data_IF_710271168559
#
_entry.id   IF_710271168559
#
_cell.length_a   1.000
_cell.length_b   1.000
_cell.length_c   1.000
_cell.angle_alpha   90.00
_cell.angle_beta   90.00
_cell.angle_gamma   90.00
#
_symmetry.space_group_name_H-M   'P 1'
#
loop_
_entity.id
_entity.type
_entity.pdbx_description
1 polymer ?
#
# COMPACT_ATOMS: atom_id res chain seq x y z
N UNK A 1 -15.36 -22.42 -0.10
CA UNK A 1 -15.65 -21.03 -0.52
C UNK A 1 -15.63 -21.44 -2.31
N UNK A 2 -16.38 -21.41 -2.94
CA UNK A 2 -16.72 -22.03 -4.43
C UNK A 2 -16.86 -20.95 -5.31
N UNK A 3 -17.15 -19.99 -4.89
CA UNK A 3 -18.22 -19.06 -6.35
C UNK A 3 -16.75 -18.00 -6.78
N UNK A 4 -15.80 -18.27 -6.99
CA UNK A 4 -14.33 -17.05 -7.14
C UNK A 4 -14.98 -17.20 -9.04
N UNK A 5 -15.18 -16.00 -9.51
CA UNK A 5 -15.70 -15.94 -10.80
C UNK A 5 -14.41 -15.56 -11.58
N UNK A 6 -13.77 -16.02 -11.92
CA UNK A 6 -12.23 -15.70 -12.25
C UNK A 6 -12.43 -15.06 -13.41
N UNK A 7 -13.19 -15.46 -14.32
CA UNK A 7 -13.58 -14.25 -15.67
C UNK A 7 -13.45 -13.28 -15.44
N UNK A 8 -14.84 -13.02 -14.35
CA UNK A 8 -15.36 -11.51 -13.93
C UNK A 8 -14.55 -10.97 -13.30
N UNK A 9 -13.55 -11.18 -12.49
CA UNK A 9 -12.30 -10.49 -11.51
C UNK A 9 -12.01 -9.74 -12.58
N UNK A 10 -11.36 -11.19 -13.38
CA UNK A 10 -10.21 -10.73 -14.46
C UNK A 10 -10.61 -9.75 -15.41
N UNK A 11 -11.92 -9.62 -15.72
CA UNK A 11 -12.17 -8.63 -16.68
C UNK A 11 -12.36 -6.97 -15.97
N UNK A 12 -12.90 -6.93 -15.09
CA UNK A 12 -13.03 -5.95 -13.83
C UNK A 12 -11.81 -5.24 -13.72
N UNK A 13 -10.57 -6.02 -13.38
CA UNK A 13 -9.54 -5.53 -12.96
C UNK A 13 -8.63 -5.05 -14.09
N UNK A 14 -9.16 -5.37 -15.45
CA UNK A 14 -8.85 -5.45 -16.72
C UNK A 14 -9.51 -4.18 -17.24
N UNK A 15 -10.49 -4.12 -16.77
CA UNK A 15 -11.14 -2.57 -17.35
C UNK A 15 -11.05 -1.57 -16.27
N UNK A 16 -10.95 -1.33 -15.50
CA UNK A 16 -10.14 -0.87 -14.18
C UNK A 16 -8.74 -0.39 -14.61
N UNK A 17 -7.66 -1.17 -14.74
CA UNK A 17 -6.67 -0.98 -14.89
C UNK A 17 -6.34 -0.13 -16.29
N UNK A 18 -7.16 -0.23 -17.33
CA UNK A 18 -7.29 0.41 -18.18
C UNK A 18 -7.89 2.09 -17.89
N UNK A 19 -8.36 2.29 -17.02
CA UNK A 19 -9.33 3.65 -16.53
C UNK A 19 -8.20 4.16 -15.53
N UNK A 20 -7.56 3.52 -14.83
CA UNK A 20 -6.11 4.28 -13.89
C UNK A 20 -5.34 4.43 -14.95
N UNK A 21 -4.83 4.23 -15.84
CA UNK A 21 -4.19 4.83 -16.86
C UNK A 21 -4.38 6.22 -17.30
N UNK A 22 -5.53 6.20 -17.47
CA UNK A 22 -6.01 7.80 -17.68
C UNK A 22 -5.63 8.40 -16.56
N UNK A 23 -6.41 8.27 -15.18
CA UNK A 23 -6.59 9.41 -14.10
C UNK A 23 -5.15 9.83 -13.76
N UNK A 24 -4.29 8.04 -13.59
CA UNK A 24 -2.89 8.55 -13.25
C UNK A 24 -2.10 9.33 -14.11
N UNK A 25 -2.29 9.46 -15.62
CA UNK A 25 -1.80 10.63 -16.49
C UNK A 25 -2.39 12.21 -16.46
N UNK A 26 -2.99 11.89 -15.77
CA UNK A 26 -3.68 13.53 -15.95
C UNK A 26 -3.47 13.70 -13.96
N UNK A 27 -2.98 12.76 -13.23
CA UNK A 27 -2.63 13.30 -11.97
C UNK A 27 -1.19 13.89 -11.85
N UNK A 28 -0.53 12.93 -12.87
CA UNK A 28 1.45 13.54 -13.20
C UNK A 28 1.37 14.76 -14.10
N UNK A 29 0.38 15.50 -14.26
CA UNK A 29 0.49 16.27 -15.41
C UNK A 29 0.03 17.28 -13.94
N UNK A 30 -1.21 17.02 -13.47
CA UNK A 30 -1.10 18.25 -12.06
C UNK A 30 -0.37 18.46 -11.30
N UNK A 31 0.78 17.22 -10.71
CA UNK A 31 1.51 16.78 -10.01
C UNK A 31 2.81 17.55 -10.68
N UNK A 32 3.49 17.47 -11.95
CA UNK A 32 4.24 18.25 -12.44
C UNK A 32 4.15 19.42 -13.01
N UNK A 33 3.12 19.97 -12.61
CA UNK A 33 2.68 21.79 -12.82
C UNK A 33 2.96 22.14 -11.60
N UNK A 34 2.32 21.51 -10.32
CA UNK A 34 1.74 22.33 -9.54
C UNK A 34 2.90 22.43 -8.20
N UNK A 35 4.02 21.02 -7.91
CA UNK A 35 4.70 21.06 -7.27
C UNK A 35 5.99 21.40 -7.47
N UNK A 36 6.78 21.73 -6.48
CA UNK A 36 8.06 22.05 -7.02
C UNK A 36 9.13 20.84 -6.85
N UNK A 37 9.92 20.87 -7.53
CA UNK A 37 11.32 19.40 -8.05
C UNK A 37 11.45 18.92 -6.43
N UNK A 38 11.47 20.00 -5.43
CA UNK A 38 12.13 20.00 -4.02
C UNK A 38 10.89 18.97 -3.37
N UNK A 39 9.53 19.47 -3.74
CA UNK A 39 8.86 19.11 -2.52
C UNK A 39 8.51 17.31 -3.09
N UNK A 40 8.80 17.60 -4.79
CA UNK A 40 8.62 15.98 -5.35
C UNK A 40 9.70 15.61 -4.64
N UNK A 41 10.57 15.45 -4.72
CA UNK A 41 11.47 15.05 -4.30
C UNK A 41 11.44 14.41 -3.45
N UNK A 42 10.93 15.10 -1.94
CA UNK A 42 10.46 15.02 -0.56
C UNK A 42 9.85 13.42 -0.66
N UNK A 43 8.42 13.67 -1.64
CA UNK A 43 7.33 12.98 -1.80
C UNK A 43 7.70 11.28 -2.20
N UNK A 44 8.80 11.68 -3.31
CA UNK A 44 9.50 10.15 -3.53
C UNK A 44 10.61 9.39 -2.45
N UNK A 45 11.21 10.28 -1.74
CA UNK A 45 11.87 9.93 -0.48
C UNK A 45 11.10 9.38 0.57
N UNK A 46 10.03 10.08 1.29
CA UNK A 46 8.67 9.39 1.74
C UNK A 46 8.43 8.14 1.39
N UNK A 47 7.95 7.85 -0.24
CA UNK A 47 7.32 6.95 -0.41
C UNK A 47 8.62 5.38 -0.80
N UNK A 48 9.76 6.51 -0.69
CA UNK A 48 10.44 4.95 -0.85
C UNK A 48 11.00 4.23 0.75
N UNK A 49 10.79 5.34 1.34
CA UNK A 49 11.23 4.95 3.00
C UNK A 49 10.39 4.05 3.46
N UNK A 50 8.93 4.07 3.33
CA UNK A 50 7.79 3.67 3.37
C UNK A 50 8.07 1.97 2.80
N UNK A 51 8.17 2.25 1.59
CA UNK A 51 8.70 0.98 0.82
C UNK A 51 9.45 -0.02 1.60
N UNK A 52 11.08 0.96 1.97
CA UNK A 52 11.90 -0.64 2.50
C UNK A 52 11.50 -0.84 4.04
N UNK A 53 10.60 -0.17 4.54
CA UNK A 53 10.10 -0.80 5.79
C UNK A 53 8.88 -1.48 6.02
N UNK A 54 8.42 -1.48 5.05
CA UNK A 54 6.98 -2.03 4.40
C UNK A 54 7.66 -3.90 3.95
N UNK A 55 8.62 -3.70 3.37
CA UNK A 55 9.68 -5.20 2.64
C UNK A 55 8.94 -6.42 3.23
N UNK A 56 8.46 -5.98 4.49
CA UNK A 56 8.71 -7.66 5.19
C UNK A 56 7.22 -8.09 5.36
N UNK A 57 5.98 -6.87 4.67
CA UNK A 57 4.74 -7.47 4.57
C UNK A 57 4.17 -8.73 3.40
N UNK A 58 4.74 -9.10 2.23
CA UNK A 58 4.50 -9.91 1.48
C UNK A 58 4.27 -11.03 2.28
N UNK A 59 5.32 -11.31 3.02
CA UNK A 59 5.49 -12.62 4.06
C UNK A 59 4.09 -12.89 4.33
N UNK A 60 3.20 -11.90 5.54
CA UNK A 60 2.34 -12.00 5.92
C UNK A 60 1.03 -12.29 4.77
N UNK A 61 0.99 -11.42 4.00
CA UNK A 61 0.42 -11.36 3.06
C UNK A 61 0.25 -12.57 2.22
N UNK A 62 0.85 -13.13 1.97
CA UNK A 62 0.69 -14.81 1.27
C UNK A 62 0.33 -15.78 2.25
N UNK A 63 0.60 -15.78 3.25
CA UNK A 63 0.25 -16.67 4.32
C UNK A 63 -1.09 -16.66 4.34
N UNK A 64 -1.62 -15.06 4.52
CA UNK A 64 -3.28 -14.96 4.54
C UNK A 64 -4.09 -15.15 3.23
N UNK A 65 -3.85 -14.81 2.25
CA UNK A 65 -4.33 -14.82 1.16
C UNK A 65 -4.23 -16.67 0.90
N UNK A 66 -3.09 -17.80 1.28
CA UNK A 66 -3.55 -19.10 1.05
C UNK A 66 -4.67 -19.39 2.43
N UNK A 67 -4.61 -19.14 3.77
CA UNK A 67 -5.41 -19.66 4.35
C UNK A 67 -7.16 -18.71 4.37
N UNK A 68 -7.24 -17.93 3.48
CA UNK A 68 -8.58 -17.24 3.38
C UNK A 68 -8.86 -18.36 2.12
N UNK A 69 -7.74 -18.28 1.12
CA UNK A 69 -8.65 -19.73 0.13
C UNK A 69 -8.47 -20.97 0.64
N UNK A 70 -8.34 -21.03 1.47
CA UNK A 70 -8.69 -22.61 2.45
C UNK A 70 -9.74 -22.54 3.12
N UNK A 71 -10.80 -21.35 3.44
CA UNK A 71 -12.00 -21.20 4.09
C UNK A 71 -11.46 -20.95 5.60
N UNK A 72 -10.23 -20.76 5.90
CA UNK A 72 -9.69 -20.61 7.44
C UNK A 72 -10.30 -19.60 7.80
N UNK A 73 -10.88 -19.08 9.06
CA UNK A 73 -11.01 -17.90 9.73
C UNK A 73 -9.77 -16.59 10.51
N UNK A 74 -8.98 -16.98 9.31
CA UNK A 74 -7.78 -16.15 9.90
C UNK A 74 -7.64 -15.17 9.75
N UNK A 75 -8.27 -14.26 9.26
CA UNK A 75 -8.84 -12.49 8.45
C UNK A 75 -8.52 -11.73 9.13
N UNK A 76 -9.78 -11.87 10.69
CA UNK A 76 -9.75 -10.99 11.65
C UNK A 76 -7.65 -11.13 12.34
N UNK A 77 -7.66 -11.87 12.85
CA UNK A 77 -6.23 -12.44 12.91
C UNK A 77 -5.43 -11.59 12.00
N UNK A 78 -5.35 -11.76 11.00
CA UNK A 78 -4.24 -10.99 9.97
C UNK A 78 -4.29 -9.67 10.63
N UNK A 79 -5.34 -9.28 10.10
CA UNK A 79 -5.26 -7.59 10.78
C UNK A 79 -5.13 -7.00 11.89
N UNK A 80 -5.24 -7.77 12.84
CA UNK A 80 -4.98 -7.33 14.61
C UNK A 80 -3.60 -7.50 14.42
N UNK A 81 -2.69 -8.82 14.09
CA UNK A 81 -1.46 -9.04 13.83
C UNK A 81 -0.83 -7.69 13.18
N UNK A 82 -0.97 -7.73 11.46
CA UNK A 82 -0.61 -6.38 11.10
C UNK A 82 -0.44 -5.20 11.84
N UNK A 83 -1.28 -4.98 12.53
CA UNK A 83 -1.99 -3.37 13.26
C UNK A 83 -0.52 -3.44 14.14
N UNK A 84 -0.15 -4.42 14.94
CA UNK A 84 0.53 -4.70 15.95
C UNK A 84 2.01 -4.52 15.18
N UNK A 85 2.13 -5.64 14.22
CA UNK A 85 3.59 -4.70 13.50
C UNK A 85 3.74 -3.87 12.53
N UNK A 86 2.96 -2.93 12.44
CA UNK A 86 3.04 -1.72 11.70
C UNK A 86 3.27 -0.60 12.74
N UNK A 87 3.09 -1.03 13.99
CA UNK A 87 3.42 -0.24 16.00
C UNK A 87 5.07 -0.13 15.47
N UNK A 88 5.68 -1.33 15.34
CA UNK A 88 7.03 -1.35 15.28
C UNK A 88 7.62 -0.90 14.44
N UNK A 89 7.11 -1.22 12.89
CA UNK A 89 7.66 -0.28 11.77
C UNK A 89 7.93 1.09 11.73
N UNK A 90 6.72 1.64 12.66
CA UNK A 90 6.54 3.13 12.88
C UNK A 90 8.25 3.40 13.23
N UNK A 91 8.46 2.87 14.69
CA UNK A 91 9.09 3.07 14.95
C UNK A 91 10.74 3.07 13.85
N UNK A 92 10.85 1.97 13.40
CA UNK A 92 11.81 1.65 12.42
C UNK A 92 11.67 2.75 11.38
N UNK A 93 10.96 3.71 11.02
CA UNK A 93 10.89 4.33 9.81
C UNK A 93 11.18 5.63 10.06
N UNK A 94 10.79 5.96 11.56
CA UNK A 94 11.23 7.17 12.25
C UNK A 94 12.52 7.30 12.75
N UNK A 95 13.45 6.42 13.01
CA UNK A 95 14.60 5.89 12.71
C UNK A 95 15.63 6.73 11.34
N UNK A 96 14.56 5.39 10.47
CA UNK A 96 15.80 5.65 9.18
C UNK A 96 15.03 6.85 8.71
N UNK A 97 13.94 7.53 8.73
CA UNK A 97 14.27 9.51 8.82
C UNK A 97 14.75 10.30 9.13
N UNK A 98 15.07 9.59 10.85
CA UNK A 98 16.29 11.14 11.31
C UNK A 98 17.43 10.75 10.46
N UNK A 99 17.80 9.44 9.95
CA UNK A 99 19.02 9.23 9.44
C UNK A 99 19.14 9.56 8.26
N UNK A 100 18.17 9.47 7.65
CA UNK A 100 18.67 10.44 5.84
C UNK A 100 18.08 11.77 6.12
N UNK A 101 17.26 11.92 6.60
CA UNK A 101 16.98 13.33 7.01
C UNK A 101 17.97 14.51 7.26
N UNK A 102 18.93 14.48 8.30
CA UNK A 102 20.33 14.61 8.13
C UNK A 102 21.20 15.10 6.48
N UNK A 103 21.18 13.92 5.85
CA UNK A 103 21.71 13.46 4.33
C UNK A 103 20.88 14.40 3.52
N UNK A 104 20.06 14.73 3.75
CA UNK A 104 19.04 15.51 2.45
C UNK A 104 18.96 16.35 2.89
N UNK A 105 18.12 17.81 1.65
CA UNK A 105 17.58 18.92 1.68
C UNK A 105 16.03 18.87 2.13
N UNK A 106 15.81 18.21 2.58
CA UNK A 106 14.51 17.71 2.83
C UNK A 106 13.77 18.15 4.04
N UNK A 107 12.68 18.84 3.73
CA UNK A 107 12.14 19.34 5.46
C UNK A 107 11.89 17.94 6.19
N UNK A 108 12.26 17.92 7.53
CA UNK A 108 12.70 17.39 8.58
C UNK A 108 10.91 16.84 8.66
N UNK A 109 10.33 17.78 9.29
CA UNK A 109 9.02 17.28 9.54
C UNK A 109 8.29 16.89 8.55
N UNK A 110 8.24 17.38 7.70
CA UNK A 110 7.10 16.47 6.23
C UNK A 110 7.89 15.12 6.20
N UNK A 111 9.08 14.96 6.31
CA UNK A 111 9.64 13.36 6.19
C UNK A 111 8.89 12.49 7.87
N UNK A 112 8.67 12.87 8.58
CA UNK A 112 8.80 12.31 10.33
C UNK A 112 6.99 11.80 9.65
N UNK A 113 6.13 13.09 9.13
CA UNK A 113 4.65 12.87 8.98
C UNK A 113 4.45 11.74 8.12
N UNK A 114 5.56 11.32 7.11
CA UNK A 114 5.24 10.26 6.59
C UNK A 114 5.55 8.55 7.04
N UNK A 115 5.28 8.81 8.01
CA UNK A 115 5.20 7.64 9.36
C UNK A 115 3.60 7.06 9.63
N UNK A 116 3.03 8.34 9.04
CA UNK A 116 1.41 8.04 9.51
C UNK A 116 1.06 6.83 8.38
N UNK A 117 1.74 7.13 7.00
CA UNK A 117 1.64 5.94 6.20
C UNK A 117 2.23 4.51 6.34
N UNK A 118 2.95 4.09 7.24
CA UNK A 118 3.72 3.06 7.77
C UNK A 118 2.41 1.89 8.13
N UNK A 119 1.25 1.94 8.77
CA UNK A 119 0.53 1.53 9.36
C UNK A 119 -0.82 1.17 8.40
N UNK A 120 -1.08 2.55 7.51
CA UNK A 120 -2.46 2.54 6.30
C UNK A 120 -1.91 1.36 5.13
N UNK A 121 -0.38 1.81 4.99
CA UNK A 121 0.07 0.57 3.78
C UNK A 121 0.18 -0.64 4.00
N UNK A 122 0.62 -0.76 5.50
CA UNK A 122 0.87 -2.71 5.75
C UNK A 122 -0.67 -2.96 6.21
N UNK A 123 -1.41 -2.78 6.47
CA UNK A 123 -2.63 -3.01 7.28
C UNK A 123 -3.47 -3.32 5.40
N UNK A 124 -3.60 -2.29 4.53
CA UNK A 124 -3.74 -2.17 3.02
C UNK A 124 -3.15 -3.48 2.19
N UNK A 125 -2.35 -3.95 2.45
CA UNK A 125 -1.66 -4.87 1.66
C UNK A 125 -1.88 -6.23 2.52
N UNK A 126 -1.97 -6.38 3.61
CA UNK A 126 -3.14 -7.59 4.21
C UNK A 126 -4.41 -7.19 3.86
N UNK A 127 -5.34 -6.76 3.60
CA UNK A 127 -6.44 -6.59 3.23
C UNK A 127 -6.60 -7.25 2.08
N UNK A 128 -5.54 -6.22 0.96
CA UNK A 128 -5.49 -7.06 -0.36
C UNK A 128 -5.38 -8.69 -0.56
N UNK A 129 -4.17 -8.79 0.28
CA UNK A 129 -4.14 -10.52 0.53
C UNK A 129 -5.30 -11.09 0.84
N UNK A 130 -6.32 -10.96 1.52
CA UNK A 130 -7.49 -11.56 2.59
C UNK A 130 -8.42 -11.30 0.54
N UNK A 131 -8.60 -10.33 0.01
CA UNK A 131 -9.70 -9.86 -0.67
C UNK A 131 -8.69 -10.72 -2.11
N UNK A 132 -7.60 -11.10 -2.09
CA UNK A 132 -6.85 -12.05 -3.00
C UNK A 132 -7.77 -13.32 -2.93
N UNK A 133 -7.45 -13.91 -1.72
CA UNK A 133 -7.94 -15.28 -1.37
C UNK A 133 -9.30 -15.40 -1.60
N UNK A 134 -10.43 -14.27 -1.35
CA UNK A 134 -11.48 -13.90 -0.90
C UNK A 134 -12.65 -14.02 -2.31
N UNK A 135 -12.63 -13.00 -2.73
CA UNK A 135 -12.82 -12.42 -3.63
C UNK A 135 -11.99 -10.88 -4.19
N UNK A 136 -11.45 -11.80 -5.49
CA UNK A 136 -10.21 -10.62 -6.56
C UNK A 136 -10.70 -9.63 -6.79
N UNK A 137 -12.52 -9.59 -7.40
CA UNK A 137 -12.82 -8.24 -7.93
C UNK A 137 -12.47 -7.21 -7.06
N UNK A 138 -12.90 -7.38 -5.64
CA UNK A 138 -12.73 -6.07 -5.05
C UNK A 138 -11.54 -5.34 -4.72
N UNK A 139 -10.72 -5.88 -5.01
CA UNK A 139 -9.14 -5.08 -5.28
C UNK A 139 -9.38 -4.00 -6.29
N UNK A 140 -10.21 -4.55 -8.21
CA UNK A 140 -9.91 -3.88 -9.03
C UNK A 140 -11.13 -2.60 -8.11
N UNK A 141 -12.36 -2.96 -7.46
CA UNK A 141 -13.07 -1.60 -7.18
C UNK A 141 -12.09 -0.71 -6.10
N UNK A 142 -11.53 -1.40 -5.19
CA UNK A 142 -10.36 -0.41 -4.19
C UNK A 142 -9.68 0.39 -5.39
N UNK A 143 -9.27 -0.08 -6.25
CA UNK A 143 -7.92 0.82 -7.07
C UNK A 143 -8.59 1.94 -7.72
N UNK A 144 -10.23 1.82 -7.91
CA UNK A 144 -11.00 2.69 -8.44
C UNK A 144 -10.98 4.00 -7.42
N UNK A 145 -10.99 3.88 -6.24
CA UNK A 145 -11.03 4.67 -5.11
C UNK A 145 -9.72 5.23 -5.01
N UNK A 146 -8.89 4.66 -5.05
CA UNK A 146 -7.30 4.81 -4.60
C UNK A 146 -6.82 5.49 -5.42
N UNK A 147 -7.04 4.80 -6.91
CA UNK A 147 -6.19 5.28 -8.13
C UNK A 147 -5.98 6.94 -8.69
#
# INVERSE_FOLDING_TARGET
MSDIRVTYSGLINFIVGILIIFTGLIFILIVTRTVTPQEFGTWNLINNLVFYVVVVEPFISFWVTRETARDERTGTTAVLSSGMFSVVLIFAYIILANFLGFQTDANQQILLLGAVLVPLVFVNYTLTGINLGWKPQAIGYSTICFG
#
